data_IF_157106287789
#
_entry.id   IF_157106287789
#
_cell.length_a   1.000
_cell.length_b   1.000
_cell.length_c   1.000
_cell.angle_alpha   90.00
_cell.angle_beta   90.00
_cell.angle_gamma   90.00
#
_symmetry.space_group_name_H-M   'P 1'
#
loop_
_entity.id
_entity.type
_entity.pdbx_description
1 polymer ?
#
# COMPACT_ATOMS: atom_id res chain seq x y z
N UNK A 1 11.99 24.39 -0.03
CA UNK A 1 12.58 24.73 -1.82
C UNK A 1 10.89 23.84 -2.58
N UNK A 2 10.43 24.42 -3.49
CA UNK A 2 9.20 24.25 -4.02
C UNK A 2 9.39 23.83 -5.47
N UNK A 3 8.74 22.97 -5.86
CA UNK A 3 8.89 22.85 -7.25
C UNK A 3 7.89 22.14 -8.04
N UNK A 4 7.48 22.44 -9.13
CA UNK A 4 5.98 21.91 -10.04
C UNK A 4 6.10 21.12 -9.86
N UNK A 5 6.77 19.92 -10.18
CA UNK A 5 7.00 18.68 -10.28
C UNK A 5 8.51 18.24 -10.51
N UNK A 6 8.53 16.71 -9.50
CA UNK A 6 9.74 16.16 -9.66
C UNK A 6 8.80 14.67 -10.37
N UNK A 7 10.12 13.77 -10.87
CA UNK A 7 9.65 12.76 -11.21
C UNK A 7 10.42 11.55 -10.51
N UNK A 8 9.63 10.68 -9.68
CA UNK A 8 10.23 9.66 -9.22
C UNK A 8 11.38 9.02 -9.61
N UNK A 9 11.13 8.40 -10.82
CA UNK A 9 12.59 7.65 -11.46
C UNK A 9 13.47 8.42 -11.44
N UNK A 10 13.97 9.82 -11.81
CA UNK A 10 14.90 10.80 -11.46
C UNK A 10 15.49 10.58 -10.11
N UNK A 11 14.95 10.17 -9.06
CA UNK A 11 15.51 9.77 -7.70
C UNK A 11 16.52 8.89 -7.71
N UNK A 12 15.99 7.81 -8.29
CA UNK A 12 16.63 6.77 -8.73
C UNK A 12 18.72 6.81 -9.18
N UNK A 13 18.40 7.47 -10.04
CA UNK A 13 19.73 8.97 -10.29
C UNK A 13 20.82 9.18 -9.42
N UNK A 14 19.87 9.92 -8.38
CA UNK A 14 20.58 10.23 -7.30
C UNK A 14 21.17 8.68 -6.00
N UNK A 15 20.31 7.73 -6.15
CA UNK A 15 20.51 6.51 -5.04
C UNK A 15 22.39 6.45 -5.70
N UNK A 16 22.56 6.41 -6.40
CA UNK A 16 24.01 5.79 -6.56
C UNK A 16 25.07 7.08 -4.99
N UNK A 17 24.46 8.20 -4.56
CA UNK A 17 25.04 8.75 -4.30
C UNK A 17 24.94 8.48 -2.64
N UNK A 18 23.48 7.26 -2.30
CA UNK A 18 22.79 7.09 -0.96
C UNK A 18 23.86 6.11 -0.85
N UNK A 19 24.52 6.00 0.45
CA UNK A 19 25.29 5.09 1.39
C UNK A 19 24.62 3.80 1.21
N UNK A 20 25.72 2.73 1.20
CA UNK A 20 25.00 1.60 0.98
C UNK A 20 24.09 1.41 2.31
N UNK A 21 23.41 0.71 2.33
CA UNK A 21 22.43 -0.05 3.70
C UNK A 21 21.33 0.10 3.13
N UNK A 22 20.04 -0.10 4.11
CA UNK A 22 19.08 -0.85 4.02
C UNK A 22 17.90 0.22 3.34
N UNK A 23 18.16 1.51 3.50
CA UNK A 23 17.65 3.00 2.79
C UNK A 23 17.71 2.68 0.91
N UNK A 24 19.09 2.20 0.75
CA UNK A 24 19.03 2.47 -0.74
C UNK A 24 18.47 0.79 -1.27
N UNK A 25 18.75 -0.55 -0.42
CA UNK A 25 17.89 -1.58 -0.87
C UNK A 25 16.13 -1.39 -0.66
N UNK A 26 16.18 -0.57 0.01
CA UNK A 26 14.31 0.09 0.12
C UNK A 26 14.13 0.45 -1.10
N UNK A 27 14.60 1.51 -1.74
CA UNK A 27 14.51 2.65 -3.18
C UNK A 27 14.86 1.09 -4.04
N UNK A 28 15.65 0.68 -4.09
CA UNK A 28 16.36 -0.78 -5.51
C UNK A 28 15.06 -1.50 -5.22
N UNK A 29 14.17 -2.09 -4.28
CA UNK A 29 13.18 -2.83 -4.42
C UNK A 29 11.90 -2.06 -4.81
N UNK A 30 11.72 -0.78 -4.24
CA UNK A 30 10.75 -0.06 -4.43
C UNK A 30 10.34 0.10 -5.80
N UNK A 31 11.53 0.85 -6.47
CA UNK A 31 11.41 1.14 -7.80
C UNK A 31 10.40 2.40 -7.99
N UNK A 32 10.31 3.44 -7.36
CA UNK A 32 9.16 3.79 -7.65
C UNK A 32 9.16 4.74 -8.61
N UNK A 33 8.34 4.44 -9.92
CA UNK A 33 7.64 5.60 -10.73
C UNK A 33 6.62 6.28 -10.70
N UNK A 34 6.68 7.79 -11.45
CA UNK A 34 5.49 8.51 -11.35
C UNK A 34 6.03 9.81 -10.51
N UNK A 35 5.02 11.05 -10.84
CA UNK A 35 5.31 12.44 -10.74
C UNK A 35 4.80 12.48 -9.26
N UNK A 36 5.85 13.51 -8.48
CA UNK A 36 4.60 14.32 -7.75
C UNK A 36 4.94 15.87 -7.75
N UNK A 37 3.61 16.37 -7.92
CA UNK A 37 3.49 17.75 -8.62
C UNK A 37 3.22 18.78 -7.57
N UNK A 38 3.27 19.97 -6.94
CA UNK A 38 3.40 20.50 -6.83
C UNK A 38 3.91 21.27 -5.19
N UNK A 39 5.19 19.87 -5.62
CA UNK A 39 5.88 19.77 -4.38
C UNK A 39 6.50 21.07 -3.14
N UNK A 40 5.94 20.89 -2.09
CA UNK A 40 6.96 21.78 -1.09
C UNK A 40 7.78 21.06 -0.13
N UNK A 41 8.57 21.38 -0.32
CA UNK A 41 10.00 20.81 0.67
C UNK A 41 10.26 21.89 1.55
N UNK A 42 9.89 21.67 3.04
CA UNK A 42 10.39 22.07 4.65
C UNK A 42 12.03 21.65 5.07
N UNK A 43 12.73 21.91 5.20
CA UNK A 43 13.61 21.66 6.21
C UNK A 43 14.34 22.74 7.40
N UNK A 44 14.39 22.01 8.63
CA UNK A 44 14.56 22.44 9.62
C UNK A 44 16.06 21.62 10.23
N UNK A 45 16.92 22.37 10.41
CA UNK A 45 18.28 21.98 10.75
C UNK A 45 18.52 22.07 12.52
N UNK A 46 17.36 22.90 13.19
CA UNK A 46 17.04 23.37 14.29
C UNK A 46 16.08 22.34 15.30
N UNK A 47 15.76 21.40 14.35
CA UNK A 47 14.96 20.16 15.00
C UNK A 47 15.09 18.98 15.67
N UNK A 48 14.76 18.06 16.73
CA UNK A 48 15.00 16.72 16.03
C UNK A 48 14.46 16.09 14.58
N UNK A 49 15.62 15.23 14.14
CA UNK A 49 15.44 14.44 12.98
C UNK A 49 14.37 13.99 12.68
N UNK A 50 13.57 13.76 13.08
CA UNK A 50 12.36 13.12 13.23
C UNK A 50 11.60 14.40 12.65
N UNK A 51 11.47 15.33 12.88
CA UNK A 51 10.57 16.64 12.78
C UNK A 51 11.43 17.44 12.00
N UNK A 52 12.50 17.44 11.35
CA UNK A 52 13.33 18.43 10.10
C UNK A 52 12.96 18.17 8.89
N UNK A 53 12.06 17.65 8.82
CA UNK A 53 11.88 17.16 7.41
C UNK A 53 10.32 17.46 7.16
N UNK A 54 9.71 18.26 6.21
CA UNK A 54 8.20 18.30 5.59
C UNK A 54 7.94 18.29 4.26
N UNK A 55 7.31 16.95 3.59
CA UNK A 55 7.36 17.24 2.28
C UNK A 55 5.87 17.15 2.33
N UNK A 56 5.26 18.29 0.97
CA UNK A 56 4.14 18.36 0.61
C UNK A 56 3.33 17.73 -0.62
N UNK A 57 3.33 16.96 -1.21
CA UNK A 57 2.77 17.13 -2.85
C UNK A 57 1.38 16.45 -3.13
N UNK A 58 1.33 16.77 -4.35
CA UNK A 58 0.00 15.81 -5.04
C UNK A 58 1.10 14.47 -5.97
N UNK A 59 0.23 13.14 -5.40
CA UNK A 59 0.98 12.68 -6.10
C UNK A 59 0.30 12.14 -7.43
N UNK A 60 1.02 11.83 -8.10
CA UNK A 60 -0.10 11.77 -9.85
C UNK A 60 0.84 9.86 -10.36
N UNK A 61 -0.09 9.10 -10.35
CA UNK A 61 -0.02 8.02 -10.91
C UNK A 61 1.42 7.13 -10.58
N UNK A 62 1.49 7.49 -9.31
CA UNK A 62 2.81 6.38 -8.71
C UNK A 62 2.49 4.73 -8.82
N UNK A 63 3.48 4.28 -8.93
CA UNK A 63 3.73 2.83 -8.81
C UNK A 63 5.25 2.58 -8.41
N UNK A 64 4.84 1.40 -7.60
CA UNK A 64 6.13 0.86 -6.60
C UNK A 64 5.88 -0.27 -6.35
N UNK A 65 6.89 -1.44 -6.22
CA UNK A 65 7.26 -2.77 -6.53
C UNK A 65 7.06 -3.33 -5.03
N UNK A 66 6.73 -4.27 -4.59
CA UNK A 66 6.49 -4.99 -3.47
C UNK A 66 7.61 -5.10 -2.50
N UNK A 67 7.68 -4.88 -1.45
CA UNK A 67 9.24 -4.74 0.13
C UNK A 67 8.58 -5.24 0.93
N UNK A 68 8.71 -6.38 1.71
CA UNK A 68 8.89 -6.18 3.13
C UNK A 68 7.61 -6.15 3.57
N UNK A 69 6.26 -7.38 2.79
CA UNK A 69 5.17 -7.12 3.25
C UNK A 69 4.03 -6.16 2.91
N UNK A 70 5.40 -5.27 2.22
CA UNK A 70 4.50 -3.86 1.72
C UNK A 70 4.14 -4.22 0.03
N UNK A 71 2.74 -4.58 -0.62
CA UNK A 71 2.26 -4.93 -1.63
C UNK A 71 2.53 -4.37 -2.99
N UNK A 72 3.20 -4.64 -4.15
CA UNK A 72 3.54 -3.35 -5.17
C UNK A 72 2.32 -3.03 -5.48
N UNK A 73 1.72 -1.73 -6.21
CA UNK A 73 0.86 -0.93 -6.62
C UNK A 73 0.91 0.09 -8.14
N UNK A 74 0.06 0.04 -8.29
CA UNK A 74 0.28 1.15 -9.70
C UNK A 74 -0.92 1.97 -9.50
N UNK A 75 -0.50 3.16 -10.62
CA UNK A 75 -1.72 4.41 -10.51
C UNK A 75 -1.99 4.72 -9.42
N UNK A 76 -1.42 4.81 -7.95
CA UNK A 76 -2.04 5.65 -6.96
C UNK A 76 -1.92 7.48 -7.22
N UNK A 77 -2.96 7.73 -6.85
CA UNK A 77 -3.02 9.29 -6.95
C UNK A 77 -3.85 9.57 -5.65
N UNK A 78 -3.25 11.24 -5.32
CA UNK A 78 -3.97 11.49 -4.01
C UNK A 78 -2.53 12.68 -3.44
N UNK A 79 -3.45 13.23 -2.67
CA UNK A 79 -2.35 13.96 -1.47
C UNK A 79 -1.66 13.34 -0.37
N UNK A 80 -0.12 14.09 -0.52
CA UNK A 80 0.70 13.16 0.05
C UNK A 80 1.22 14.00 0.91
N UNK A 81 1.72 13.44 2.73
CA UNK A 81 1.97 14.58 3.49
C UNK A 81 3.48 13.40 3.71
N UNK A 82 4.44 13.84 4.16
CA UNK A 82 5.69 12.91 4.48
C UNK A 82 6.89 13.52 5.55
N UNK A 83 6.42 13.23 6.99
CA UNK A 83 8.17 14.16 7.34
C UNK A 83 9.04 12.41 7.05
N UNK A 84 9.95 12.34 7.88
CA UNK A 84 11.23 11.37 8.01
C UNK A 84 10.33 10.09 8.36
N UNK A 85 10.17 10.48 9.53
CA UNK A 85 9.78 9.06 10.38
C UNK A 85 7.70 8.60 10.45
N UNK A 86 6.95 9.67 9.92
CA UNK A 86 5.61 9.67 9.59
C UNK A 86 5.35 10.29 8.07
N UNK A 87 4.29 9.86 7.97
CA UNK A 87 3.55 10.56 7.23
C UNK A 87 1.85 10.04 6.74
N UNK A 88 1.28 10.34 5.48
CA UNK A 88 0.31 10.00 5.46
C UNK A 88 0.15 10.23 3.52
N UNK A 89 -1.49 9.29 2.94
CA UNK A 89 -1.27 9.54 1.27
C UNK A 89 -2.88 9.99 1.21
N UNK A 90 -3.48 10.59 1.13
CA UNK A 90 -4.91 10.77 1.33
C UNK A 90 -5.55 10.27 -0.51
N UNK A 91 -5.39 8.86 -0.87
CA UNK A 91 -5.90 8.04 -1.70
C UNK A 91 -6.91 8.69 -2.79
N UNK A 92 -7.00 9.28 -3.72
CA UNK A 92 -7.87 9.64 -4.78
C UNK A 92 -7.89 9.27 -6.29
N UNK A 93 -7.37 7.58 -6.72
CA UNK A 93 -6.82 6.92 -7.83
C UNK A 93 -8.42 6.97 -8.40
N UNK A 94 -8.63 7.97 -9.79
CA UNK A 94 -9.95 7.23 -10.27
C UNK A 94 -9.35 6.68 -11.72
N UNK A 95 -8.19 6.72 -12.03
CA UNK A 95 -7.62 6.52 -13.63
C UNK A 95 -7.46 4.71 -13.11
N UNK A 96 -7.73 4.15 -12.47
CA UNK A 96 -7.29 2.48 -12.33
C UNK A 96 -6.47 2.55 -11.18
N UNK A 97 -6.32 1.61 -10.49
CA UNK A 97 -5.72 0.97 -9.07
C UNK A 97 -5.60 -0.36 -9.59
N UNK A 98 -3.94 -0.92 -9.06
CA UNK A 98 -3.80 -1.96 -8.95
C UNK A 98 -3.23 -2.03 -7.52
N UNK A 99 -3.12 -3.21 -6.69
CA UNK A 99 -2.47 -3.76 -5.84
C UNK A 99 -1.81 -4.97 -5.93
N UNK A 100 -0.85 -5.59 -6.11
CA UNK A 100 -0.33 -7.14 -5.97
C UNK A 100 0.89 -7.20 -4.67
N UNK A 101 0.10 -8.52 -4.11
CA UNK A 101 0.72 -8.92 -3.44
C UNK A 101 1.72 -10.35 -3.41
N UNK A 102 2.78 -10.60 -3.97
CA UNK A 102 3.06 -11.60 -4.65
C UNK A 102 3.21 -13.20 -3.94
N UNK A 103 3.80 -12.92 -2.53
CA UNK A 103 3.72 -13.95 -1.11
C UNK A 103 2.25 -14.37 -1.06
N UNK A 104 1.09 -14.29 -1.47
CA UNK A 104 0.20 -13.87 -0.68
C UNK A 104 -1.00 -14.79 -2.26
N UNK A 105 -0.71 -14.39 -3.21
CA UNK A 105 -1.73 -13.77 -4.31
C UNK A 105 -1.01 -14.29 -5.79
N UNK A 106 -1.48 -15.17 -6.78
CA UNK A 106 -0.76 -15.33 -7.93
C UNK A 106 -0.92 -14.09 -9.08
N UNK A 107 -1.57 -13.18 -9.13
CA UNK A 107 -2.24 -12.01 -9.59
C UNK A 107 -2.38 -10.70 -9.00
N UNK A 108 -1.97 -9.73 -9.73
CA UNK A 108 -2.53 -8.20 -8.99
C UNK A 108 -3.99 -8.18 -8.97
N UNK A 109 -4.55 -7.51 -8.34
CA UNK A 109 -6.29 -6.94 -8.18
C UNK A 109 -5.92 -5.75 -8.57
N UNK A 110 -7.22 -5.28 -9.71
CA UNK A 110 -7.21 -4.42 -10.46
C UNK A 110 -8.50 -4.06 -9.61
N UNK A 111 -8.83 -2.37 -9.78
CA UNK A 111 -9.87 -1.15 -9.39
C UNK A 111 -10.01 -0.39 -10.26
N UNK A 112 -11.21 -0.16 -10.31
CA UNK A 112 -10.91 1.04 -11.34
C UNK A 112 -10.95 2.54 -10.31
N UNK A 113 -10.96 2.19 -8.94
CA UNK A 113 -10.88 3.47 -7.94
C UNK A 113 -10.39 2.68 -6.72
N UNK A 114 -9.69 3.61 -6.07
CA UNK A 114 -9.04 3.49 -5.12
C UNK A 114 -9.55 5.20 -4.31
N UNK A 115 -9.88 4.93 -2.92
CA UNK A 115 -9.63 6.10 -2.11
C UNK A 115 -9.91 5.89 -0.51
N UNK A 116 -9.20 6.80 0.54
CA UNK A 116 -9.05 6.52 1.63
C UNK A 116 -7.92 7.12 1.95
N UNK A 117 -7.34 7.12 3.41
CA UNK A 117 -5.92 7.32 4.14
C UNK A 117 -5.69 6.47 4.26
N UNK A 118 -4.08 6.12 3.76
CA UNK A 118 -2.87 5.44 3.90
C UNK A 118 -2.35 6.17 5.08
N UNK A 119 -1.26 6.26 6.40
CA UNK A 119 -0.66 6.22 7.10
C UNK A 119 0.52 5.46 7.55
N UNK A 120 1.66 6.03 8.02
CA UNK A 120 3.09 5.27 8.18
C UNK A 120 2.95 6.05 9.18
N UNK A 121 3.92 5.21 10.62
CA UNK A 121 5.00 5.56 11.33
C UNK A 121 5.91 4.91 11.78
N UNK A 122 7.53 5.24 11.67
CA UNK A 122 8.22 4.73 12.22
C UNK A 122 8.50 4.74 13.64
N UNK A 123 8.85 3.60 14.02
CA UNK A 123 9.05 3.44 16.08
C UNK A 123 10.24 3.02 16.28
N UNK A 124 11.41 3.93 16.58
CA UNK A 124 12.71 3.40 16.42
C UNK A 124 12.99 2.73 17.20
N UNK A 125 12.15 2.89 18.41
CA UNK A 125 12.14 1.80 19.89
C UNK A 125 12.28 0.46 19.67
N UNK A 126 11.22 0.12 18.50
CA UNK A 126 10.54 -1.17 18.18
C UNK A 126 11.34 -1.91 16.74
N UNK A 127 12.00 -0.77 16.40
CA UNK A 127 12.66 -0.77 14.72
C UNK A 127 11.79 -1.32 13.83
N UNK A 128 10.67 -1.03 13.67
CA UNK A 128 8.85 -1.21 13.12
C UNK A 128 8.50 -0.34 12.50
N UNK A 129 7.66 -0.27 11.32
CA UNK A 129 7.06 1.06 10.76
C UNK A 129 5.34 0.36 10.69
N UNK A 130 4.82 0.78 11.85
CA UNK A 130 3.66 1.06 11.30
C UNK A 130 2.64 1.57 10.10
N UNK A 131 1.81 0.76 9.03
CA UNK A 131 1.11 0.81 7.99
C UNK A 131 -0.14 0.66 8.21
N UNK A 132 -1.11 1.86 7.97
CA UNK A 132 -2.83 1.54 7.86
C UNK A 132 -3.17 2.21 7.39
N UNK A 133 -4.76 1.87 7.73
CA UNK A 133 -5.68 2.86 7.16
C UNK A 133 -6.80 2.38 7.88
N UNK A 134 -7.97 3.84 8.47
CA UNK A 134 -9.00 3.73 9.67
C UNK A 134 -9.93 3.31 8.43
N UNK A 135 -9.77 4.00 7.55
CA UNK A 135 -11.05 3.66 6.11
C UNK A 135 -10.41 3.90 4.75
N UNK A 136 -10.39 2.98 4.45
CA UNK A 136 -10.11 2.73 2.45
C UNK A 136 -11.46 1.96 1.87
N UNK A 137 -11.85 2.68 0.57
CA UNK A 137 -12.34 1.91 -0.28
C UNK A 137 -12.02 1.55 -1.54
N UNK A 138 -12.06 0.50 -2.28
CA UNK A 138 -11.54 -0.02 -3.70
C UNK A 138 -13.06 -0.73 -4.60
N UNK A 139 -13.17 0.20 -5.41
CA UNK A 139 -14.24 0.13 -6.26
C UNK A 139 -13.80 -0.80 -7.91
N UNK A 140 -14.62 -1.68 -8.27
CA UNK A 140 -14.16 -2.31 -9.44
C UNK A 140 -15.19 -3.69 -9.91
N UNK A 141 -15.23 -3.96 -10.74
CA UNK A 141 -15.94 -5.20 -11.62
C UNK A 141 -16.16 -5.85 -10.45
N UNK A 142 -15.32 -6.41 -9.60
CA UNK A 142 -15.39 -7.42 -8.59
C UNK A 142 -16.51 -6.89 -7.59
N UNK A 143 -17.18 -5.59 -7.54
CA UNK A 143 -17.59 -4.90 -6.42
C UNK A 143 -16.55 -4.09 -5.46
N UNK A 144 -17.28 -3.36 -4.81
CA UNK A 144 -16.74 -3.06 -3.85
C UNK A 144 -16.50 -2.87 -2.40
N UNK A 145 -15.23 -3.14 -2.49
CA UNK A 145 -14.59 -3.49 -0.98
C UNK A 145 -14.71 -2.19 -0.30
N UNK A 146 -15.02 -2.25 1.00
CA UNK A 146 -14.79 -1.16 2.02
C UNK A 146 -13.95 -1.77 3.31
N UNK A 147 -12.95 -1.20 4.07
CA UNK A 147 -12.28 -1.48 5.31
C UNK A 147 -11.33 -0.14 5.85
N UNK A 148 -10.34 -1.04 7.06
CA UNK A 148 -9.39 -1.32 8.13
C UNK A 148 -8.42 -2.23 7.69
N UNK A 149 -7.17 -1.89 7.97
CA UNK A 149 -6.41 -2.33 8.00
C UNK A 149 -5.04 -1.50 9.26
N UNK A 150 -3.92 -2.27 9.55
CA UNK A 150 -3.05 -2.11 10.08
C UNK A 150 -2.09 -3.44 10.18
N UNK A 151 -0.52 -2.76 9.35
CA UNK A 151 0.48 -3.59 9.36
C UNK A 151 1.74 -3.20 10.37
N UNK A 152 2.28 -4.29 10.93
CA UNK A 152 3.18 -3.67 12.11
C UNK A 152 4.32 -4.40 10.99
N UNK A 153 5.63 -3.34 10.73
CA UNK A 153 6.40 -4.18 9.51
C UNK A 153 7.51 -3.82 10.08
N UNK A 154 7.81 -5.01 11.02
CA UNK A 154 9.84 -5.23 11.23
C UNK A 154 10.49 -4.74 10.32
N UNK A 155 11.56 -3.74 10.21
CA UNK A 155 12.21 -3.69 9.67
C UNK A 155 13.74 -4.90 9.47
N UNK A 156 13.86 -5.52 10.52
CA UNK A 156 14.91 -6.80 10.75
C UNK A 156 14.61 -7.70 11.11
N UNK A 157 14.50 -8.98 10.62
CA UNK A 157 13.90 -10.56 10.34
C UNK A 157 12.99 -10.77 11.88
N UNK A 158 12.25 -10.03 11.83
CA UNK A 158 11.26 -10.38 12.57
C UNK A 158 9.62 -10.65 12.03
N UNK A 159 8.94 -11.48 12.37
CA UNK A 159 7.51 -11.59 11.23
C UNK A 159 7.03 -10.22 12.39
N UNK A 160 5.83 -9.80 10.89
CA UNK A 160 4.63 -8.64 10.89
C UNK A 160 3.87 -9.13 11.79
N UNK A 161 2.95 -8.09 11.61
CA UNK A 161 1.25 -8.68 12.37
C UNK A 161 0.82 -7.61 10.97
N UNK A 162 -0.60 -8.03 10.98
CA UNK A 162 -1.27 -7.63 10.02
C UNK A 162 -3.01 -7.91 10.63
N UNK A 163 -3.61 -6.52 10.80
CA UNK A 163 -5.25 -6.71 10.99
C UNK A 163 -5.49 -6.34 10.03
N UNK A 164 -6.61 -6.79 9.89
CA UNK A 164 -7.55 -6.54 8.51
C UNK A 164 -9.12 -7.12 8.67
N UNK A 165 -10.09 -5.76 8.41
CA UNK A 165 -11.67 -5.69 8.41
C UNK A 165 -11.94 -5.55 7.16
N UNK A 166 -12.57 -5.79 6.50
CA UNK A 166 -13.47 -5.80 4.44
C UNK A 166 -14.61 -5.98 4.60
N UNK A 167 -15.05 -5.38 4.54
CA UNK A 167 -16.94 -5.45 3.47
C UNK A 167 -16.47 -5.03 2.37
N UNK A 168 -17.34 -6.48 1.45
CA UNK A 168 -17.74 -6.50 -0.24
C UNK A 168 -19.25 -6.38 0.01
N UNK A 169 -19.33 -5.47 -1.13
CA UNK A 169 -21.01 -5.38 -1.64
C UNK A 169 -20.89 -5.38 -3.22
N UNK A 170 -21.78 -6.27 -3.39
CA UNK A 170 -22.10 -5.73 -4.94
C UNK A 170 -21.17 -6.59 -5.55
N UNK A 171 -20.78 -7.97 -5.26
CA UNK A 171 -20.35 -8.91 -5.97
C UNK A 171 -20.44 -10.07 -6.48
N UNK A 172 -19.94 -10.65 -7.00
CA UNK A 172 -20.05 -11.72 -7.84
C UNK A 172 -19.33 -13.38 -7.22
N UNK A 173 -19.85 -14.55 -7.30
CA UNK A 173 -18.85 -15.54 -6.72
C UNK A 173 -18.24 -15.76 -7.64
N UNK A 174 -18.03 -15.15 -9.09
CA UNK A 174 -16.95 -15.76 -10.18
C UNK A 174 -15.44 -14.78 -9.84
N UNK A 175 -15.68 -13.84 -8.96
CA UNK A 175 -14.99 -13.15 -8.34
C UNK A 175 -14.00 -13.65 -7.36
N UNK A 176 -14.39 -14.62 -7.24
CA UNK A 176 -13.86 -15.62 -5.41
C UNK A 176 -12.36 -15.58 -5.65
N UNK A 177 -11.79 -16.07 -6.95
CA UNK A 177 -10.50 -16.54 -7.07
C UNK A 177 -9.64 -15.26 -6.60
N UNK A 178 -10.11 -13.90 -7.03
CA UNK A 178 -9.32 -12.76 -7.33
C UNK A 178 -9.16 -12.64 -5.40
N UNK A 179 -10.46 -13.07 -4.07
CA UNK A 179 -9.54 -12.73 -3.03
C UNK A 179 -9.16 -14.03 -2.22
N UNK A 180 -8.88 -14.91 -2.82
CA UNK A 180 -8.48 -16.11 -2.35
C UNK A 180 -6.86 -16.41 -2.34
N UNK A 181 -6.42 -16.23 -1.07
CA UNK A 181 -4.75 -16.68 -1.10
C UNK A 181 -4.37 -17.92 -1.17
N UNK A 182 -3.33 -17.22 -2.13
CA UNK A 182 -2.91 -19.28 -2.66
C UNK A 182 -2.19 -19.53 -1.55
N UNK A 183 -1.91 -19.13 -0.44
CA UNK A 183 -1.10 -19.50 0.60
C UNK A 183 -2.05 -20.91 1.92
N UNK A 184 -3.59 -20.64 1.51
CA UNK A 184 -4.10 -21.38 1.99
C UNK A 184 -4.05 -22.88 1.69
N UNK A 185 -4.61 -23.58 3.00
CA UNK A 185 -4.38 -25.09 2.91
C UNK A 185 -5.34 -25.81 1.48
N UNK A 186 -4.59 -26.79 0.46
CA UNK A 186 -5.09 -27.14 -0.03
C UNK A 186 -6.66 -27.84 -0.43
N UNK A 187 -6.89 -28.17 0.90
CA UNK A 187 -8.01 -28.77 0.98
C UNK A 187 -9.22 -27.67 0.89
N UNK A 188 -8.64 -26.68 2.18
CA UNK A 188 -9.85 -25.41 2.04
C UNK A 188 -9.76 -24.53 0.88
N UNK A 189 -8.80 -24.66 0.53
CA UNK A 189 -8.84 -23.90 -1.37
C UNK A 189 -9.78 -25.10 -2.08
N UNK A 190 -9.62 -26.27 -2.25
CA UNK A 190 -10.68 -26.91 -2.95
C UNK A 190 -12.12 -27.13 -2.71
N UNK A 191 -12.13 -27.05 -1.16
CA UNK A 191 -13.76 -26.80 -0.44
C UNK A 191 -14.37 -25.53 -0.96
N UNK A 192 -13.32 -24.56 -0.55
CA UNK A 192 -14.06 -22.98 -1.08
C UNK A 192 -14.58 -23.01 -2.49
N UNK A 193 -13.20 -23.61 -3.33
CA UNK A 193 -13.55 -23.27 -4.86
C UNK A 193 -15.21 -24.39 -5.27
N UNK A 194 -15.50 -25.15 -4.55
CA UNK A 194 -16.53 -26.34 -5.24
C UNK A 194 -17.56 -25.86 -3.81
N UNK A 195 -17.57 -24.92 -3.31
CA UNK A 195 -18.90 -24.50 -2.08
C UNK A 195 -19.10 -23.84 -2.83
N UNK A 196 -18.37 -22.65 -3.47
CA UNK A 196 -19.06 -21.19 -4.22
C UNK A 196 -19.30 -21.10 -5.07
N UNK A 197 -20.51 -21.68 -5.44
CA UNK A 197 -21.13 -21.58 -6.84
C UNK A 197 -21.19 -20.39 -7.34
N UNK A 198 -21.83 -20.58 -9.17
CA UNK A 198 -22.30 -18.81 -9.15
C UNK A 198 -23.50 -18.16 -8.51
N UNK A 199 -23.28 -17.12 -8.06
CA UNK A 199 -24.25 -16.69 -6.78
C UNK A 199 -23.87 -15.03 -6.84
N UNK A 200 -24.78 -14.36 -6.45
CA UNK A 200 -24.64 -13.02 -6.12
C UNK A 200 -23.95 -12.77 -4.47
N UNK A 201 -23.10 -11.42 -4.34
CA UNK A 201 -22.98 -11.40 -3.29
C UNK A 201 -23.32 -9.83 -3.30
N UNK A 202 -24.40 -9.56 -2.23
CA UNK A 202 -24.59 -8.51 -1.90
C UNK A 202 -23.95 -8.03 -1.22
N UNK A 203 -23.61 -8.85 -0.05
CA UNK A 203 -23.34 -8.28 1.37
C UNK A 203 -22.05 -9.67 1.87
N UNK A 204 -20.22 -9.07 2.05
CA UNK A 204 -19.95 -10.44 2.95
C UNK A 204 -18.89 -9.45 4.01
N UNK A 205 -18.08 -10.10 4.47
CA UNK A 205 -17.25 -9.71 5.89
C UNK A 205 -15.64 -10.70 5.53
N UNK A 206 -15.07 -9.79 6.02
CA UNK A 206 -13.65 -10.62 6.36
C UNK A 206 -13.16 -9.97 6.98
N UNK A 207 -12.55 -10.63 8.38
CA UNK A 207 -11.76 -10.16 9.37
C UNK A 207 -10.16 -11.22 9.55
N UNK A 208 -9.35 -10.59 9.65
CA UNK A 208 -7.92 -11.24 9.96
C UNK A 208 -7.13 -10.65 10.72
N UNK A 209 -6.64 -11.77 11.75
CA UNK A 209 -5.53 -11.13 12.61
C UNK A 209 -4.52 -12.15 12.56
N UNK A 210 -3.22 -11.88 12.66
CA UNK A 210 -1.89 -12.74 12.34
C UNK A 210 -0.67 -12.19 11.84
N UNK A 211 0.10 -12.68 12.24
CA UNK A 211 1.31 -12.46 11.68
C UNK A 211 1.96 -13.97 10.70
#
# INVERSE_FOLDING_TARGET
LQAPELLLQNLMAVNQYVPAGDLKNLFQSLNPQGALRNVDLLWDNTKPLTERMLLRANADSINSGAWNGVPAFTQVSGYLQSGIGYGFIDLDSNNGFSMFYPSIYHEPMHFQRAAGRVQWHWIPERDTVLVGSDYASLTGDAGEARGNFWLDLPLHNAAGEMYLAIGLRNSQARYRDMFLPYILPADLLSWLKNSIGDAEVPNAGFIYRGG
#
